data_IF_535928497638
#
_entry.id   IF_535928497638
#
_cell.length_a   1.000
_cell.length_b   1.000
_cell.length_c   1.000
_cell.angle_alpha   90.00
_cell.angle_beta   90.00
_cell.angle_gamma   90.00
#
_symmetry.space_group_name_H-M   'P 1'
#
loop_
_entity.id
_entity.type
_entity.pdbx_description
1 polymer ?
#
# COMPACT_ATOMS: atom_id res chain seq x y z
N UNK A 1 17.95 -2.69 38.45
CA UNK A 1 16.45 -3.22 39.00
C UNK A 1 15.80 -2.28 38.91
N UNK A 2 15.85 -1.14 39.59
CA UNK A 2 15.26 0.15 40.07
C UNK A 2 15.30 1.18 38.73
N UNK A 3 16.05 0.90 37.55
CA UNK A 3 16.21 1.67 36.47
C UNK A 3 15.03 0.73 35.40
N UNK A 4 15.04 -0.47 35.49
CA UNK A 4 14.02 -1.37 34.94
C UNK A 4 12.68 -1.21 35.30
N UNK A 5 12.43 -1.02 36.50
CA UNK A 5 11.05 -0.63 37.07
C UNK A 5 10.48 1.01 36.19
N UNK A 6 11.92 1.79 37.01
CA UNK A 6 11.59 3.16 36.02
C UNK A 6 11.05 3.31 34.65
N UNK A 7 12.10 2.15 34.00
CA UNK A 7 11.46 2.46 32.78
C UNK A 7 9.99 1.78 32.29
N UNK A 8 10.10 0.90 33.21
CA UNK A 8 8.50 0.19 32.62
C UNK A 8 7.44 1.03 32.93
N UNK A 9 7.27 1.87 34.37
CA UNK A 9 6.31 3.04 34.77
C UNK A 9 6.36 4.26 33.74
N UNK A 10 7.46 4.77 32.92
CA UNK A 10 7.41 5.55 32.17
C UNK A 10 7.00 5.17 30.90
N UNK A 11 7.18 4.04 30.69
CA UNK A 11 6.45 3.37 28.97
C UNK A 11 4.77 3.36 29.95
N UNK A 12 4.27 2.60 30.67
CA UNK A 12 2.82 2.93 31.12
C UNK A 12 2.36 4.13 31.17
N UNK A 13 2.98 5.11 31.64
CA UNK A 13 2.57 6.54 31.91
C UNK A 13 2.28 7.05 30.47
N UNK A 14 3.39 6.99 29.78
CA UNK A 14 3.41 7.49 28.24
C UNK A 14 1.61 6.77 27.39
N UNK A 15 1.75 5.38 27.45
CA UNK A 15 0.57 4.47 27.15
C UNK A 15 -0.87 5.44 27.59
N UNK A 16 -0.77 5.31 29.10
CA UNK A 16 -1.94 5.57 29.41
C UNK A 16 -2.30 6.98 28.82
N UNK A 17 -1.45 7.92 29.14
CA UNK A 17 -1.56 9.68 28.42
C UNK A 17 -1.73 9.55 26.53
N UNK A 18 -1.18 8.50 25.91
CA UNK A 18 -1.49 8.75 24.96
C UNK A 18 -3.25 8.09 24.30
N UNK A 19 -3.84 6.59 25.47
CA UNK A 19 -4.96 6.24 25.15
C UNK A 19 -5.67 7.16 25.41
N UNK A 20 -5.60 7.74 26.72
CA UNK A 20 -6.64 9.30 27.19
C UNK A 20 -6.57 10.38 26.30
N UNK A 21 -5.81 10.52 25.27
CA UNK A 21 -5.45 11.32 24.63
C UNK A 21 -6.69 11.25 23.70
N UNK A 22 -6.35 9.79 22.96
CA UNK A 22 -7.27 9.08 21.38
C UNK A 22 -8.87 9.37 21.96
N UNK A 23 -9.01 9.14 22.82
CA UNK A 23 -10.66 8.79 23.44
C UNK A 23 -10.95 9.96 23.89
N UNK A 24 -10.29 10.71 24.46
CA UNK A 24 -10.60 12.20 24.90
C UNK A 24 -10.52 13.36 23.97
N UNK A 25 -10.25 13.55 22.91
CA UNK A 25 -10.14 14.31 21.58
C UNK A 25 -10.75 13.66 20.49
N UNK A 26 -11.63 14.75 19.76
CA UNK A 26 -12.72 14.69 18.98
C UNK A 26 -12.52 14.64 17.86
N UNK A 27 -12.44 14.22 16.55
CA UNK A 27 -12.03 14.48 14.93
C UNK A 27 -13.02 14.51 13.79
N UNK A 28 -13.22 14.77 12.90
CA UNK A 28 -14.16 13.69 11.85
C UNK A 28 -13.17 12.63 11.66
N UNK A 29 -14.27 12.01 10.70
CA UNK A 29 -14.29 10.36 10.98
C UNK A 29 -12.96 10.07 9.81
N UNK A 30 -12.92 11.07 8.52
CA UNK A 30 -11.85 10.52 8.17
C UNK A 30 -10.35 12.06 8.30
N UNK A 31 -10.36 12.00 9.48
CA UNK A 31 -9.62 13.50 10.06
C UNK A 31 -8.61 14.58 9.41
N UNK A 32 -9.70 14.42 8.57
CA UNK A 32 -9.53 15.83 7.50
C UNK A 32 -10.10 15.83 6.48
N UNK A 33 -10.75 17.31 6.52
CA UNK A 33 -11.87 17.83 5.83
C UNK A 33 -11.02 17.30 4.34
N UNK A 34 -9.98 17.52 4.00
CA UNK A 34 -9.55 17.57 2.66
C UNK A 34 -9.85 15.77 1.92
N UNK A 35 -10.12 14.94 2.76
CA UNK A 35 -10.22 13.57 2.06
C UNK A 35 -12.46 13.52 2.51
N UNK A 36 -12.82 14.39 3.15
CA UNK A 36 -14.07 13.99 2.98
C UNK A 36 -14.63 14.26 1.71
N UNK A 37 -15.99 13.78 1.22
CA UNK A 37 -17.03 14.12 0.41
C UNK A 37 -17.34 15.53 0.85
N UNK A 38 -17.72 16.44 0.12
CA UNK A 38 -19.00 17.69 0.29
C UNK A 38 -19.86 17.18 0.43
N UNK A 39 -20.19 17.81 1.90
CA UNK A 39 -21.74 16.92 2.50
C UNK A 39 -21.94 18.50 3.48
N UNK A 40 -22.97 18.73 2.55
CA UNK A 40 -24.23 19.75 3.46
C UNK A 40 -24.66 20.26 5.09
N UNK A 41 -24.36 18.53 5.53
CA UNK A 41 -24.39 18.67 6.86
C UNK A 41 -22.93 18.57 7.42
N UNK A 42 -22.44 19.14 8.34
CA UNK A 42 -21.35 18.96 9.39
C UNK A 42 -21.30 17.16 9.96
N UNK A 43 -19.98 17.14 9.54
CA UNK A 43 -19.33 15.50 9.30
C UNK A 43 -19.50 15.25 10.72
N UNK A 44 -20.21 13.85 11.48
CA UNK A 44 -20.19 13.82 12.65
C UNK A 44 -18.84 13.95 13.21
N UNK A 45 -18.79 14.19 14.27
CA UNK A 45 -17.46 14.50 15.10
C UNK A 45 -17.59 12.96 16.34
N UNK A 46 -15.95 12.21 16.28
CA UNK A 46 -15.71 10.89 16.71
C UNK A 46 -14.47 11.12 17.42
N UNK A 47 -14.63 10.33 18.31
CA UNK A 47 -13.17 10.53 19.46
C UNK A 47 -12.36 9.87 18.08
N UNK A 48 -11.37 10.35 18.38
CA UNK A 48 -9.55 10.19 17.87
C UNK A 48 -9.72 8.45 17.69
N UNK A 49 -9.88 7.96 18.75
CA UNK A 49 -10.08 6.38 19.12
C UNK A 49 -10.85 5.73 17.68
N UNK A 50 -12.30 6.24 17.68
CA UNK A 50 -13.21 5.79 17.04
C UNK A 50 -12.91 5.89 15.47
N UNK A 51 -12.41 6.88 15.17
CA UNK A 51 -12.27 7.26 13.97
C UNK A 51 -11.27 6.71 13.27
N UNK A 52 -10.45 6.45 13.92
CA UNK A 52 -8.61 5.41 13.93
C UNK A 52 -9.54 4.08 13.33
N UNK A 53 -9.80 3.49 14.32
CA UNK A 53 -10.68 2.25 15.01
C UNK A 53 -11.75 1.54 13.22
N UNK A 54 -12.38 2.39 12.74
CA UNK A 54 -12.98 2.44 11.78
C UNK A 54 -12.05 2.64 10.44
N UNK A 55 -11.16 3.35 10.79
CA UNK A 55 -10.55 3.60 9.36
C UNK A 55 -9.90 2.12 8.87
N UNK A 56 -8.90 1.33 9.85
CA UNK A 56 -8.54 0.27 10.03
C UNK A 56 -9.64 -1.43 9.22
N UNK A 57 -10.93 -0.66 9.76
CA UNK A 57 -12.12 -1.60 9.51
C UNK A 57 -12.67 -1.28 7.93
N UNK A 58 -12.64 -0.43 7.67
CA UNK A 58 -12.96 0.04 6.79
C UNK A 58 -12.41 -0.32 5.49
N UNK A 59 -11.34 -1.12 5.57
CA UNK A 59 -9.91 -1.33 4.87
C UNK A 59 -10.26 -2.56 4.37
N UNK A 60 -10.66 -3.49 5.37
CA UNK A 60 -11.09 -5.14 5.19
C UNK A 60 -12.63 -5.12 4.65
N UNK A 61 -13.25 -4.37 5.40
CA UNK A 61 -14.80 -4.56 4.84
C UNK A 61 -15.73 -4.21 3.49
N UNK A 62 -14.41 -3.58 2.55
CA UNK A 62 -14.83 -3.76 1.00
C UNK A 62 -15.27 -4.89 0.07
N UNK A 63 -15.00 -6.26 1.01
CA UNK A 63 -15.70 -7.37 0.59
C UNK A 63 -17.14 -7.33 0.88
N UNK A 64 -17.90 -7.03 1.27
CA UNK A 64 -18.68 -7.76 2.16
C UNK A 64 -20.84 -7.27 1.79
N UNK A 65 -20.66 -5.81 1.24
CA UNK A 65 -21.53 -5.11 0.40
C UNK A 65 -21.78 -4.02 -0.58
N UNK A 66 -22.37 -3.82 -1.72
CA UNK A 66 -23.11 -2.86 -2.65
C UNK A 66 -21.89 -2.70 -3.36
N UNK A 67 -22.32 -2.98 -4.97
CA UNK A 67 -20.99 -2.38 -5.98
C UNK A 67 -20.93 -1.21 -6.21
N UNK A 68 -21.41 0.18 -5.25
CA UNK A 68 -21.42 1.51 -5.26
C UNK A 68 -20.34 1.81 -4.35
N UNK A 69 -20.12 0.84 -3.79
CA UNK A 69 -18.98 0.74 -2.69
C UNK A 69 -17.38 0.68 -3.50
N UNK A 70 -17.63 -0.26 -4.39
CA UNK A 70 -16.43 -0.99 -4.52
C UNK A 70 -15.59 -0.01 -5.44
N UNK A 71 -15.71 1.35 -5.47
CA UNK A 71 -14.85 2.09 -5.93
C UNK A 71 -13.42 3.39 -5.32
N UNK A 72 -13.63 3.08 -4.38
CA UNK A 72 -13.35 4.69 -3.37
C UNK A 72 -12.28 4.03 -2.76
N UNK A 73 -10.89 4.57 -3.16
CA UNK A 73 -9.45 4.23 -2.13
C UNK A 73 -9.79 4.77 -1.27
N UNK A 74 -9.56 3.94 0.14
CA UNK A 74 -9.77 3.51 1.75
C UNK A 74 -9.17 4.74 1.98
N UNK A 75 -9.69 6.58 2.73
CA UNK A 75 -9.06 7.22 3.00
C UNK A 75 -8.04 7.57 3.95
N UNK A 76 -7.70 6.26 4.69
CA UNK A 76 -6.83 6.08 5.11
C UNK A 76 -5.57 5.96 4.37
N UNK A 77 -5.14 5.19 2.69
CA UNK A 77 -4.45 5.26 2.26
C UNK A 77 -4.20 6.24 1.52
N UNK A 78 -5.04 7.32 1.69
CA UNK A 78 -4.78 8.82 0.47
C UNK A 78 -3.66 9.95 1.77
N UNK A 79 -3.50 9.51 3.23
CA UNK A 79 -2.56 10.42 3.77
C UNK A 79 -1.47 10.32 3.38
N UNK A 80 -0.58 11.40 3.34
CA UNK A 80 1.04 11.43 3.35
C UNK A 80 1.35 10.75 4.30
N UNK A 81 2.40 9.98 3.96
CA UNK A 81 3.47 8.70 3.87
C UNK A 81 3.26 9.38 5.53
N UNK A 82 4.51 10.30 6.43
CA UNK A 82 4.78 10.75 7.46
C UNK A 82 2.97 10.22 8.45
N UNK A 83 1.89 11.20 7.83
CA UNK A 83 0.85 10.95 8.57
C UNK A 83 0.25 9.44 8.96
N UNK A 84 0.39 8.90 7.86
CA UNK A 84 0.01 6.98 7.58
C UNK A 84 0.87 6.24 8.94
N UNK A 85 1.85 6.58 8.83
CA UNK A 85 2.91 5.87 9.40
C UNK A 85 3.05 6.01 11.18
N UNK A 86 2.10 7.32 11.35
CA UNK A 86 1.95 7.92 12.50
C UNK A 86 0.63 7.24 12.91
N UNK A 87 -0.34 6.81 12.04
CA UNK A 87 -1.90 6.57 12.19
C UNK A 87 -1.30 4.47 12.67
N UNK A 88 -0.29 4.53 11.65
CA UNK A 88 -0.19 2.85 12.01
C UNK A 88 0.21 2.68 13.25
N UNK A 89 1.25 3.70 13.85
CA UNK A 89 2.30 3.83 15.74
C UNK A 89 0.94 3.54 16.24
N UNK A 90 -0.45 4.43 16.37
CA UNK A 90 -0.82 4.66 17.37
C UNK A 90 -2.16 3.12 17.25
N UNK A 91 -2.54 2.51 15.79
CA UNK A 91 -3.01 1.37 15.88
C UNK A 91 -2.91 0.30 16.68
N UNK A 92 -1.61 -0.14 17.10
CA UNK A 92 -2.11 -1.03 18.12
C UNK A 92 -2.67 -0.56 19.76
N UNK A 93 -2.59 1.02 20.18
CA UNK A 93 -3.07 1.40 21.25
C UNK A 93 -4.71 1.03 21.38
N UNK A 94 -5.02 0.95 19.78
CA UNK A 94 -6.45 1.10 19.72
C UNK A 94 -7.19 -0.66 19.50
N UNK A 95 -6.34 -1.54 20.16
CA UNK A 95 -6.15 -3.02 19.65
C UNK A 95 -6.54 -3.41 18.02
N UNK A 96 -6.05 -2.89 17.46
CA UNK A 96 -5.91 -3.11 15.73
C UNK A 96 -5.38 -4.26 15.84
N UNK A 97 -5.63 -5.25 14.94
CA UNK A 97 -4.89 -6.45 14.73
C UNK A 97 -3.52 -6.66 14.12
N UNK A 98 -2.84 -7.21 14.24
CA UNK A 98 -1.10 -7.65 13.47
C UNK A 98 -1.43 -7.43 12.29
N UNK A 99 -2.35 -8.50 11.75
CA UNK A 99 -2.48 -9.06 10.00
C UNK A 99 -3.25 -7.51 9.89
N UNK A 100 -4.30 -6.78 10.19
CA UNK A 100 -5.12 -6.07 9.61
C UNK A 100 -3.72 -4.48 9.39
N UNK A 101 -2.99 -4.67 10.41
CA UNK A 101 -2.08 -3.19 10.67
C UNK A 101 -0.93 -3.92 9.25
N UNK A 102 -0.57 -4.88 9.18
CA UNK A 102 -0.09 -5.54 7.77
C UNK A 102 -0.51 -5.57 6.45
N UNK A 103 -1.52 -5.83 6.48
CA UNK A 103 -2.48 -5.51 5.63
C UNK A 103 -3.03 -4.13 5.06
N UNK A 104 -2.72 -3.12 5.84
CA UNK A 104 -3.42 -1.95 5.30
C UNK A 104 -1.37 -1.03 5.16
N UNK A 105 -0.42 -1.99 5.79
CA UNK A 105 1.04 -1.22 5.57
C UNK A 105 1.35 -1.67 3.90
N UNK A 106 0.47 -2.93 3.84
CA UNK A 106 0.75 -3.61 2.21
C UNK A 106 0.27 -2.38 1.18
N UNK A 107 -1.16 -2.64 1.10
CA UNK A 107 -2.18 -1.54 0.45
C UNK A 107 -1.40 -0.02 0.60
N UNK A 108 -0.62 0.53 1.63
CA UNK A 108 -0.17 1.78 1.29
C UNK A 108 0.87 1.90 0.81
N UNK A 109 1.58 0.94 0.17
CA UNK A 109 2.93 0.58 -0.20
C UNK A 109 2.84 0.66 -2.14
N UNK A 110 1.72 -0.28 -2.01
CA UNK A 110 1.08 -0.65 -3.49
C UNK A 110 0.30 1.31 -3.68
N UNK A 111 -0.10 1.56 -3.07
CA UNK A 111 -0.93 3.19 -3.35
C UNK A 111 0.34 4.09 -3.34
N UNK A 112 1.36 4.18 -2.33
CA UNK A 112 2.57 4.81 -2.69
C UNK A 112 3.52 4.55 -4.45
N UNK A 113 3.25 3.07 -4.79
CA UNK A 113 3.93 2.81 -5.77
C UNK A 113 2.95 3.80 -6.94
N UNK A 114 2.19 3.89 -7.13
CA UNK A 114 0.71 4.80 -7.56
C UNK A 114 1.62 6.23 -7.44
N UNK A 115 1.97 6.36 -6.42
CA UNK A 115 2.20 8.05 -6.14
C UNK A 115 3.72 8.24 -6.49
N UNK A 116 4.67 7.68 -6.72
CA UNK A 116 5.61 7.69 -7.42
C UNK A 116 5.97 7.79 -8.59
N UNK A 117 4.82 7.06 -9.38
CA UNK A 117 4.69 6.77 -10.78
C UNK A 117 4.27 7.99 -11.36
N UNK A 118 2.94 8.87 -10.80
CA UNK A 118 2.14 9.67 -10.85
C UNK A 118 3.51 10.61 -11.59
N UNK A 119 4.79 10.94 -9.91
CA UNK A 119 5.63 11.78 -10.26
C UNK A 119 6.07 11.66 -10.97
N UNK A 120 6.79 10.78 -11.16
CA UNK A 120 7.89 10.13 -12.00
C UNK A 120 7.29 10.50 -13.91
N UNK A 121 5.97 10.02 -13.76
CA UNK A 121 5.12 10.29 -15.43
C UNK A 121 5.25 11.61 -15.32
N UNK A 122 4.84 13.00 -14.57
CA UNK A 122 4.98 14.35 -14.38
C UNK A 122 6.48 14.68 -14.97
N UNK A 123 7.92 13.95 -14.78
CA UNK A 123 9.01 14.46 -14.97
C UNK A 123 9.86 14.24 -16.49
N UNK A 124 8.69 12.95 -16.70
CA UNK A 124 9.28 12.01 -18.04
C UNK A 124 8.95 12.63 -18.92
N UNK A 125 10.15 13.02 -20.21
CA UNK A 125 10.16 13.77 -21.35
C UNK A 125 9.16 13.21 -21.97
N UNK A 126 8.47 13.83 -22.87
CA UNK A 126 7.53 12.65 -24.03
C UNK A 126 7.93 11.68 -24.33
N UNK A 127 9.02 11.50 -24.99
CA UNK A 127 9.60 10.61 -25.37
C UNK A 127 10.27 9.15 -24.86
N UNK A 128 9.91 8.95 -23.46
CA UNK A 128 10.40 7.88 -22.69
C UNK A 128 9.25 6.92 -22.57
N UNK A 129 9.38 5.78 -23.20
CA UNK A 129 8.22 4.96 -22.99
C UNK A 129 8.08 4.05 -21.58
N UNK A 130 6.38 3.42 -20.96
CA UNK A 130 5.67 3.42 -20.15
C UNK A 130 7.11 2.18 -19.02
N UNK A 131 7.63 0.95 -20.30
CA UNK A 131 8.13 0.28 -20.00
C UNK A 131 9.71 0.29 -19.44
N UNK A 132 10.31 1.74 -20.00
CA UNK A 132 11.27 2.68 -19.02
C UNK A 132 11.05 2.60 -17.56
N UNK A 133 9.97 2.82 -17.04
CA UNK A 133 9.50 3.10 -15.45
C UNK A 133 9.54 2.37 -14.63
N UNK A 134 9.26 0.74 -15.07
CA UNK A 134 9.28 -0.60 -14.78
C UNK A 134 10.78 -0.99 -14.90
N UNK A 135 11.62 -0.69 -15.43
CA UNK A 135 12.98 -0.85 -15.76
C UNK A 135 13.08 -2.29 -15.91
N UNK A 136 12.40 -3.09 -16.73
CA UNK A 136 12.18 -4.69 -16.62
C UNK A 136 12.31 -5.44 -15.39
N UNK A 137 11.56 -4.62 -14.07
CA UNK A 137 11.22 -5.76 -13.25
C UNK A 137 10.01 -6.76 -13.50
N UNK A 138 9.65 -6.57 -14.70
CA UNK A 138 8.33 -7.42 -14.83
C UNK A 138 8.65 -8.19 -16.05
N UNK A 139 10.28 -8.24 -16.15
CA UNK A 139 10.28 -9.43 -17.77
C UNK A 139 11.96 -9.56 -16.94
N UNK A 140 12.11 -11.52 -17.26
CA UNK A 140 13.34 -11.07 -16.99
C UNK A 140 13.99 -12.26 -18.21
N UNK A 141 14.98 -12.09 -17.96
CA UNK A 141 15.44 -12.84 -19.45
C UNK A 141 16.10 -14.24 -19.10
N UNK A 142 15.77 -14.74 -19.77
CA UNK A 142 15.58 -16.80 -19.69
C UNK A 142 16.80 -16.91 -19.51
N UNK A 143 18.26 -16.74 -20.49
CA UNK A 143 19.27 -16.78 -20.31
C UNK A 143 20.35 -15.50 -20.37
N UNK A 144 21.35 -15.95 -19.34
CA UNK A 144 22.18 -14.84 -19.25
C UNK A 144 23.45 -15.51 -20.63
N UNK A 145 23.17 -16.19 -21.50
CA UNK A 145 24.06 -16.35 -22.20
C UNK A 145 24.14 -15.17 -23.56
N UNK A 146 25.89 -14.64 -23.44
CA UNK A 146 25.92 -13.20 -24.21
C UNK A 146 25.31 -13.58 -25.62
N UNK A 147 25.49 -14.70 -26.45
CA UNK A 147 25.02 -15.01 -27.88
C UNK A 147 23.31 -14.47 -27.58
N UNK A 148 23.06 -12.77 -27.95
CA UNK A 148 21.90 -11.58 -28.19
C UNK A 148 21.23 -12.16 -29.46
N UNK A 149 20.59 -13.29 -29.86
CA UNK A 149 20.24 -12.92 -31.01
C UNK A 149 18.42 -13.64 -30.37
N UNK A 150 18.38 -14.68 -29.47
CA UNK A 150 17.19 -14.77 -29.07
C UNK A 150 16.94 -14.85 -27.60
N UNK A 151 16.87 -13.56 -27.06
CA UNK A 151 16.79 -13.28 -26.02
C UNK A 151 14.81 -13.57 -25.43
N UNK A 152 14.57 -14.80 -25.31
CA UNK A 152 13.10 -14.76 -24.57
C UNK A 152 12.61 -14.28 -23.73
N UNK A 153 12.17 -13.34 -23.56
CA UNK A 153 11.94 -12.95 -21.94
C UNK A 153 10.76 -13.46 -21.19
N UNK A 154 10.60 -13.81 -20.14
CA UNK A 154 9.49 -14.56 -19.02
C UNK A 154 9.34 -13.31 -18.18
N UNK A 155 7.60 -13.14 -18.01
CA UNK A 155 7.00 -12.39 -16.83
C UNK A 155 7.65 -12.67 -15.54
N UNK A 156 7.89 -11.94 -15.15
CA UNK A 156 8.61 -12.10 -13.34
C UNK A 156 7.43 -12.32 -12.75
N UNK A 157 6.82 -13.60 -12.19
CA UNK A 157 5.90 -13.95 -11.18
C UNK A 157 5.88 -13.80 -9.91
N UNK A 158 7.23 -12.72 -9.33
CA UNK A 158 6.97 -12.51 -8.16
C UNK A 158 8.37 -11.30 -7.46
N UNK A 159 7.99 -10.32 -6.91
CA UNK A 159 8.54 -9.21 -7.19
C UNK A 159 9.08 -8.79 -5.64
N UNK A 160 10.37 -8.28 -5.24
CA UNK A 160 10.76 -7.94 -3.78
C UNK A 160 10.32 -6.65 -3.45
N UNK A 161 10.07 -5.99 -2.17
CA UNK A 161 10.25 -4.54 -1.80
C UNK A 161 11.28 -3.93 -1.95
N UNK A 162 12.90 -4.31 -2.09
CA UNK A 162 14.46 -3.94 -2.03
C UNK A 162 14.41 -3.80 -3.59
N UNK A 163 13.71 -4.21 -4.91
CA UNK A 163 14.05 -4.39 -6.48
C UNK A 163 13.09 -3.25 -6.62
N UNK A 164 11.98 -2.73 -5.48
CA UNK A 164 11.49 -1.36 -6.33
C UNK A 164 12.47 0.00 -6.23
N UNK A 165 13.48 0.02 -5.06
CA UNK A 165 14.08 0.59 -4.56
C UNK A 165 15.48 1.03 -6.02
N UNK A 166 15.27 0.16 -6.72
CA UNK A 166 16.78 -0.05 -8.15
C UNK A 166 15.36 0.90 -9.13
N UNK A 167 14.36 0.77 -9.12
CA UNK A 167 13.12 1.70 -10.35
C UNK A 167 12.15 2.85 -9.10
N UNK A 168 12.15 3.23 -10.51
CA UNK A 168 11.12 4.98 -10.09
C UNK A 168 10.30 4.66 -9.43
N UNK A 169 9.79 3.58 -9.03
CA UNK A 169 8.63 2.91 -8.58
C UNK A 169 8.30 3.31 -7.16
N UNK A 170 9.86 3.31 -6.43
CA UNK A 170 10.03 3.22 -4.88
C UNK A 170 11.33 4.22 -4.38
N UNK A 171 11.04 5.80 -4.26
CA UNK A 171 12.12 6.40 -4.21
C UNK A 171 12.83 5.89 -3.03
N UNK A 172 14.08 6.31 -2.60
CA UNK A 172 15.11 6.38 -1.54
C UNK A 172 14.64 6.69 -0.28
N UNK A 173 13.65 7.95 -0.34
CA UNK A 173 13.16 8.69 0.97
C UNK A 173 12.02 7.95 1.30
N UNK A 174 11.13 7.58 0.37
CA UNK A 174 9.90 7.11 0.66
C UNK A 174 10.12 5.04 1.28
N UNK A 175 11.00 4.98 0.66
CA UNK A 175 11.71 3.84 1.34
C UNK A 175 12.11 3.68 3.10
N UNK A 176 13.20 4.72 2.77
CA UNK A 176 13.70 4.94 4.48
C UNK A 176 12.71 5.33 5.36
N UNK A 177 11.67 6.03 4.88
CA UNK A 177 10.70 6.21 6.03
C UNK A 177 9.69 5.12 6.18
N UNK A 178 9.30 4.49 5.05
CA UNK A 178 8.69 3.10 5.41
C UNK A 178 9.36 2.27 6.10
N UNK A 179 10.67 1.96 6.32
CA UNK A 179 11.55 1.08 7.02
C UNK A 179 11.58 1.31 8.25
N UNK A 180 10.81 2.13 9.03
CA UNK A 180 10.94 2.84 10.09
C UNK A 180 9.70 1.85 11.09
N UNK A 181 8.73 1.45 9.92
CA UNK A 181 7.31 0.90 10.81
C UNK A 181 7.61 -0.57 11.05
N UNK A 182 7.50 -1.01 11.96
CA UNK A 182 7.19 -2.86 12.44
C UNK A 182 6.82 -3.41 11.30
N UNK A 183 5.68 -3.18 10.74
CA UNK A 183 4.88 -3.78 9.91
C UNK A 183 5.46 -3.87 7.95
N UNK A 184 6.44 -2.66 7.95
CA UNK A 184 6.83 -2.74 7.17
C UNK A 184 8.03 -3.52 6.57
N UNK A 185 8.97 -3.57 7.75
CA UNK A 185 9.46 -4.66 7.98
C UNK A 185 9.42 -6.20 8.03
N UNK A 186 8.47 -6.12 8.31
CA UNK A 186 7.77 -7.88 8.47
C UNK A 186 7.48 -7.93 6.79
N UNK A 187 6.76 -7.33 6.00
CA UNK A 187 6.87 -7.26 4.50
C UNK A 187 8.21 -7.32 4.00
N UNK A 188 9.22 -6.78 4.39
CA UNK A 188 10.66 -7.11 3.96
C UNK A 188 11.22 -8.53 4.10
N UNK A 189 10.69 -9.12 4.97
CA UNK A 189 11.24 -10.17 5.11
C UNK A 189 10.83 -11.42 4.60
N UNK A 190 12.35 -11.93 3.62
CA UNK A 190 11.99 -12.94 2.70
C UNK A 190 10.74 -14.09 2.96
N UNK A 191 10.98 -14.67 4.41
CA UNK A 191 10.12 -15.39 4.88
C UNK A 191 8.53 -15.00 4.80
N UNK A 192 7.93 -13.99 4.34
CA UNK A 192 7.05 -13.44 3.35
C UNK A 192 6.66 -14.08 2.54
N UNK A 193 6.49 -14.83 2.11
CA UNK A 193 5.73 -15.65 1.15
C UNK A 193 5.42 -15.37 -0.07
N UNK A 194 3.89 -14.70 0.46
CA UNK A 194 2.34 -14.02 0.00
C UNK A 194 3.01 -13.10 -0.61
N UNK A 195 3.65 -12.05 -0.57
CA UNK A 195 4.12 -10.93 -0.51
C UNK A 195 4.05 -10.52 -2.11
N UNK A 196 5.63 -11.69 -2.35
CA UNK A 196 6.50 -10.96 -3.98
C UNK A 196 5.55 -11.60 -4.79
N UNK A 197 4.80 -12.87 -4.53
CA UNK A 197 3.63 -12.51 -5.33
C UNK A 197 2.40 -11.65 -5.80
N UNK A 198 1.53 -10.99 -4.61
CA UNK A 198 0.74 -9.95 -4.67
C UNK A 198 1.42 -8.95 -5.32
N UNK A 199 2.36 -8.35 -4.48
CA UNK A 199 3.18 -7.29 -5.30
C UNK A 199 3.49 -7.63 -6.42
N UNK A 200 3.73 -8.66 -7.74
CA UNK A 200 4.08 -8.65 -9.41
C UNK A 200 2.64 -8.93 -9.74
N UNK A 201 1.48 -9.39 -9.23
CA UNK A 201 0.62 -8.77 -10.04
C UNK A 201 -0.26 -7.68 -9.95
N UNK A 202 -0.06 -7.08 -8.58
CA UNK A 202 -0.44 -5.60 -9.02
C UNK A 202 0.49 -4.75 -10.25
N UNK A 203 1.40 -5.41 -9.80
CA UNK A 203 2.42 -3.85 -10.81
C UNK A 203 2.28 -4.56 -12.57
N UNK A 204 1.94 -5.75 -12.93
CA UNK A 204 1.13 -6.26 -14.09
C UNK A 204 0.40 -5.66 -14.10
N UNK A 205 -0.77 -5.78 -13.65
CA UNK A 205 -2.08 -5.04 -13.54
C UNK A 205 -1.80 -3.53 -13.82
N UNK A 206 -0.86 -3.28 -12.60
CA UNK A 206 -0.26 -1.23 -12.82
C UNK A 206 -0.09 -0.90 -14.16
N UNK A 207 1.37 -2.05 -14.77
CA UNK A 207 1.74 -1.79 -15.91
C UNK A 207 0.58 -1.62 -17.82
N UNK A 208 -0.14 -2.62 -17.31
CA UNK A 208 -1.44 -3.41 -18.12
C UNK A 208 -2.07 -1.97 -18.30
N UNK A 209 -2.94 -1.42 -17.29
CA UNK A 209 -3.55 -0.12 -16.90
C UNK A 209 -3.01 1.33 -17.99
N UNK A 210 -1.76 1.40 -17.29
CA UNK A 210 -0.91 2.43 -17.64
C UNK A 210 -0.21 2.73 -18.99
N UNK A 211 -0.25 1.37 -19.75
CA UNK A 211 -0.05 1.24 -21.25
C UNK A 211 -1.06 1.42 -21.95
N UNK A 212 -2.39 1.24 -21.99
CA UNK A 212 -3.81 1.37 -22.44
C UNK A 212 -4.14 2.56 -22.01
N UNK A 213 -4.38 3.64 -20.54
CA UNK A 213 -4.83 4.38 -20.56
C UNK A 213 -3.42 6.01 -20.40
N UNK A 214 -4.24 6.88 -20.42
CA UNK A 214 -3.25 8.09 -20.31
C UNK A 214 -3.28 8.33 -18.92
N UNK A 215 -2.27 8.75 -18.39
CA UNK A 215 -1.74 8.72 -17.08
C UNK A 215 -2.67 9.81 -16.05
N UNK A 216 -3.37 9.36 -15.45
CA UNK A 216 -4.43 9.79 -14.51
C UNK A 216 -3.47 9.78 -12.98
N UNK A 217 -4.29 10.51 -11.88
CA UNK A 217 -3.47 10.80 -10.49
C UNK A 217 -3.63 9.48 -9.51
N UNK A 218 -2.53 9.40 -8.49
CA UNK A 218 -2.70 8.18 -7.88
C UNK A 218 -3.93 7.94 -7.68
N UNK A 219 -4.77 8.20 -6.59
CA UNK A 219 -6.06 7.99 -6.33
C UNK A 219 -6.73 7.32 -7.57
N UNK A 220 -6.97 7.53 -8.95
CA UNK A 220 -7.81 7.06 -9.67
C UNK A 220 -6.96 5.61 -10.36
N UNK A 221 -5.76 5.98 -10.16
CA UNK A 221 -4.59 4.70 -10.77
C UNK A 221 -5.12 3.72 -9.92
N UNK A 222 -5.14 4.24 -8.87
CA UNK A 222 -5.10 2.81 -7.59
C UNK A 222 -6.07 2.36 -7.67
N UNK A 223 -7.40 3.05 -7.50
CA UNK A 223 -9.12 3.14 -8.14
C UNK A 223 -9.15 2.13 -9.07
N UNK A 224 -8.53 1.96 -10.09
CA UNK A 224 -8.25 1.39 -11.30
C UNK A 224 -8.14 -0.08 -11.49
N UNK A 225 -7.02 0.16 -10.15
CA UNK A 225 -6.78 -1.34 -9.71
C UNK A 225 -7.54 -2.37 -9.18
N UNK A 226 -8.52 -1.39 -8.14
CA UNK A 226 -9.28 -1.96 -7.41
C UNK A 226 -10.57 -2.26 -8.06
N UNK A 227 -10.71 -2.07 -9.37
CA UNK A 227 -11.62 -2.80 -10.31
C UNK A 227 -11.12 -4.15 -11.18
N UNK A 228 -9.76 -3.92 -10.88
CA UNK A 228 -9.88 -5.49 -12.04
C UNK A 228 -9.80 -7.03 -10.66
N UNK A 229 -10.68 -7.16 -10.69
CA UNK A 229 -11.53 -8.67 -10.14
C UNK A 229 -9.86 -9.45 -9.41
N UNK A 230 -9.17 -9.86 -10.54
CA UNK A 230 -7.65 -10.33 -9.80
C UNK A 230 -6.78 -9.97 -9.01
N UNK A 231 -6.55 -8.05 -9.14
CA UNK A 231 -5.94 -7.38 -8.65
C UNK A 231 -6.29 -7.10 -7.23
N UNK A 232 -8.16 -6.98 -7.44
CA UNK A 232 -8.77 -6.55 -6.29
C UNK A 232 -8.38 -7.80 -5.17
N UNK A 233 -9.31 -9.10 -5.61
CA UNK A 233 -8.42 -9.88 -4.75
C UNK A 233 -7.09 -10.34 -4.18
N UNK A 234 -6.44 -9.48 -5.01
CA UNK A 234 -4.77 -9.37 -4.46
C UNK A 234 -5.09 -8.72 -3.31
N UNK A 235 -5.69 -7.32 -3.56
CA UNK A 235 -5.11 -6.32 -2.58
C UNK A 235 -6.22 -6.64 -0.97
N UNK A 236 -7.44 -8.01 -0.80
CA UNK A 236 -8.35 -7.72 -0.16
C UNK A 236 -7.07 -9.02 0.47
N UNK A 237 -6.87 -10.10 -0.07
CA UNK A 237 -6.15 -11.19 0.53
C UNK A 237 -5.01 -11.16 0.04
N UNK A 238 -4.12 -10.33 0.13
CA UNK A 238 -3.04 -11.09 -0.56
C UNK A 238 -1.71 -11.98 -0.33
N UNK A 239 -2.34 -12.88 1.29
CA UNK A 239 -2.20 -14.20 1.68
C UNK A 239 -2.14 -15.26 0.81
N UNK A 240 -3.63 -14.57 0.24
CA UNK A 240 -3.80 -16.03 -1.07
C UNK A 240 -3.03 -15.90 -2.21
N UNK A 241 -2.62 -14.93 -2.99
CA UNK A 241 -1.98 -14.55 -3.74
C UNK A 241 -0.41 -16.19 -4.21
N UNK A 242 -0.86 -17.03 -4.26
CA UNK A 242 0.64 -17.73 -4.93
C UNK A 242 0.98 -17.34 -6.60
N UNK A 243 2.31 -17.71 -7.07
CA UNK A 243 2.77 -17.53 -8.25
C UNK A 243 1.98 -17.86 -9.34
N UNK A 244 1.32 -19.51 -9.24
CA UNK A 244 0.85 -20.13 -10.39
C UNK A 244 -0.63 -18.99 -10.51
N UNK A 245 -1.34 -18.19 -9.30
CA UNK A 245 -2.18 -16.76 -10.12
C UNK A 245 -1.60 -16.33 -10.60
N UNK A 246 -0.69 -15.45 -10.52
CA UNK A 246 -0.02 -14.56 -11.45
C UNK A 246 0.15 -15.23 -13.06
N UNK A 247 0.78 -16.23 -12.97
CA UNK A 247 1.23 -17.30 -14.44
C UNK A 247 -0.21 -17.18 -15.03
N UNK A 248 -1.50 -17.45 -14.27
CA UNK A 248 -2.50 -17.96 -15.13
C UNK A 248 -3.16 -16.54 -15.59
N UNK A 249 -3.07 -15.26 -15.33
CA UNK A 249 -3.94 -13.76 -15.22
C UNK A 249 -2.67 -13.25 -16.59
N UNK A 250 -1.39 -13.51 -16.53
CA UNK A 250 -0.32 -12.44 -17.66
C UNK A 250 -1.27 -13.05 -18.71
N UNK A 251 -1.23 -13.43 -19.50
CA UNK A 251 -2.48 -13.53 -20.75
C UNK A 251 -3.32 -13.30 -21.03
N UNK A 252 -3.89 -12.56 -19.96
CA UNK A 252 -5.29 -11.83 -19.41
C UNK A 252 -4.65 -10.45 -19.84
N UNK A 253 -3.85 -10.18 -19.18
CA UNK A 253 -3.59 -8.69 -19.08
C UNK A 253 -2.98 -7.89 -20.04
#
# INVERSE_FOLDING_TARGET
>A
MAAAAAAATFRAAVEWTVRDFLYSVTTLRELTESFSLPSDNPAPVWPVATALAGSFEELDSFGGGDEKSQGLVAPLLRYPLPGFLSILKAAPMLNVGVDLRRRAAFRRLLYLVCEELAKAAEQVPHSQSVADLFGGLLERPLSTSPDHKDAKWEPCVSVSIPSLRAHSLLSAASYEMMSRAEEFRYLEDPACVWLQPALALFLHGLFSHVSRTLWVSAPETYQAMTRMDVVWNALLRPEGVSEDDVRSILPLM
#
